data_IF_169839460541
#
_entry.id   IF_169839460541
#
_cell.length_a   1.000
_cell.length_b   1.000
_cell.length_c   1.000
_cell.angle_alpha   90.00
_cell.angle_beta   90.00
_cell.angle_gamma   90.00
#
_symmetry.space_group_name_H-M   'P 1'
#
loop_
_entity.id
_entity.type
_entity.pdbx_description
1 polymer ?
#
# COMPACT_ATOMS: atom_id res chain seq x y z
N UNK A 1 -7.28 17.07 7.09
CA UNK A 1 -6.63 16.91 8.50
C UNK A 1 -6.53 15.35 8.73
N UNK A 2 -7.63 14.92 9.15
CA UNK A 2 -7.74 13.57 9.67
C UNK A 2 -7.00 12.25 9.21
N UNK A 3 -7.02 12.37 8.54
CA UNK A 3 -6.21 11.65 7.80
C UNK A 3 -4.81 10.93 7.86
N UNK A 4 -4.21 12.40 7.28
CA UNK A 4 -2.76 12.88 7.70
C UNK A 4 -2.54 13.05 9.31
N UNK A 5 -3.00 13.46 9.92
CA UNK A 5 -2.46 12.99 11.02
C UNK A 5 -3.04 11.93 11.92
N UNK A 6 -3.72 11.04 10.80
CA UNK A 6 -3.49 9.57 11.78
C UNK A 6 -2.75 8.55 11.05
N UNK A 7 -2.58 8.67 9.99
CA UNK A 7 -1.79 8.39 9.18
C UNK A 7 -0.13 8.31 8.78
N UNK A 8 0.32 9.47 9.44
CA UNK A 8 1.75 10.21 9.27
C UNK A 8 1.84 10.70 10.66
N UNK A 9 0.98 11.68 11.26
CA UNK A 9 1.93 12.68 12.01
C UNK A 9 1.40 12.00 13.24
N UNK A 10 0.44 10.90 13.75
CA UNK A 10 0.52 10.13 14.80
C UNK A 10 1.12 8.65 14.48
N UNK A 11 1.88 8.16 14.07
CA UNK A 11 2.64 7.53 13.73
C UNK A 11 4.10 7.51 15.54
N UNK A 12 4.14 6.33 16.23
CA UNK A 12 4.62 6.27 17.14
C UNK A 12 5.94 6.97 16.30
N UNK A 13 6.26 6.57 15.59
CA UNK A 13 7.70 6.40 14.71
C UNK A 13 7.99 7.66 13.67
N UNK A 14 6.95 8.76 13.68
CA UNK A 14 7.10 10.00 13.17
C UNK A 14 8.38 10.82 13.73
N UNK A 15 9.43 11.72 12.72
CA UNK A 15 10.40 12.24 12.85
C UNK A 15 9.72 13.44 11.84
N UNK A 16 9.12 14.33 12.77
CA UNK A 16 8.81 15.66 12.05
C UNK A 16 10.21 16.44 11.57
N UNK A 17 11.38 16.20 11.61
CA UNK A 17 12.65 16.32 11.02
C UNK A 17 12.71 15.89 9.40
N UNK A 18 11.79 14.54 9.14
CA UNK A 18 12.15 13.78 8.21
C UNK A 18 10.93 14.68 7.26
N UNK A 19 10.24 15.58 7.59
CA UNK A 19 8.97 16.44 6.96
C UNK A 19 9.89 17.83 6.22
N UNK A 20 10.56 17.62 5.15
CA UNK A 20 10.45 18.97 4.27
C UNK A 20 9.76 19.61 3.30
N UNK A 21 9.77 20.79 3.60
CA UNK A 21 8.23 21.74 2.70
C UNK A 21 9.63 22.67 2.26
N UNK A 22 9.05 22.61 1.04
CA UNK A 22 9.79 23.82 -0.22
C UNK A 22 8.72 24.99 -0.16
N UNK A 23 8.98 26.58 -0.17
CA UNK A 23 8.38 26.95 -0.02
C UNK A 23 9.11 28.05 -1.31
N UNK A 24 7.97 29.12 -1.52
CA UNK A 24 8.19 29.58 -2.55
C UNK A 24 7.23 31.37 -2.30
N UNK A 25 8.16 32.42 -2.10
CA UNK A 25 6.98 33.53 -1.85
C UNK A 25 6.00 33.22 -1.09
N UNK A 26 6.26 32.79 0.26
CA UNK A 26 5.17 32.21 1.34
C UNK A 26 4.43 31.39 0.94
N UNK A 27 4.59 30.55 -0.50
CA UNK A 27 3.42 29.69 -0.86
C UNK A 27 4.78 28.27 -0.74
N UNK A 28 3.31 27.26 -0.48
CA UNK A 28 4.13 26.02 -0.34
C UNK A 28 4.07 25.05 -1.73
N UNK A 29 4.77 25.09 -2.49
CA UNK A 29 5.40 24.39 -3.96
C UNK A 29 5.80 22.96 -4.09
N UNK A 30 6.31 22.69 -2.66
CA UNK A 30 6.14 21.05 -2.94
C UNK A 30 6.55 20.57 -1.12
N UNK A 31 7.03 19.56 -0.94
CA UNK A 31 6.88 18.62 0.16
C UNK A 31 7.69 17.07 -0.39
N UNK A 32 8.57 16.74 1.00
CA UNK A 32 9.31 15.17 0.61
C UNK A 32 9.39 14.21 2.38
N UNK A 33 8.95 13.52 2.49
CA UNK A 33 9.09 12.82 3.78
C UNK A 33 9.64 11.79 4.02
N UNK A 34 10.63 11.94 4.86
CA UNK A 34 12.09 10.75 4.70
C UNK A 34 12.29 10.63 6.25
N UNK A 35 11.66 8.57 6.58
CA UNK A 35 11.51 7.91 7.64
C UNK A 35 12.75 6.69 7.58
N UNK A 36 12.49 5.53 8.54
CA UNK A 36 12.76 4.71 8.49
C UNK A 36 11.89 3.51 8.53
N UNK A 37 12.32 2.20 8.02
CA UNK A 37 11.25 1.51 7.81
C UNK A 37 11.76 0.17 9.41
N UNK A 38 10.86 -0.74 9.29
CA UNK A 38 11.22 -1.57 10.71
C UNK A 38 13.01 -2.13 10.64
N UNK A 39 13.09 -2.59 11.89
CA UNK A 39 14.17 -3.79 11.73
C UNK A 39 13.68 -4.96 11.34
N UNK A 40 14.85 -6.21 11.33
CA UNK A 40 14.93 -7.22 10.35
C UNK A 40 13.91 -8.37 12.08
N UNK A 41 13.35 -8.33 12.69
CA UNK A 41 12.59 -8.65 13.59
C UNK A 41 11.04 -8.05 13.89
N UNK A 42 10.95 -6.94 13.41
CA UNK A 42 9.66 -5.94 13.26
C UNK A 42 9.77 -5.60 14.82
N UNK A 43 10.36 -4.67 15.67
CA UNK A 43 10.46 -4.89 16.82
C UNK A 43 10.93 -3.51 17.82
N UNK A 44 11.32 -2.94 16.51
CA UNK A 44 11.84 -1.34 16.67
C UNK A 44 12.19 -0.79 15.09
N UNK A 45 12.41 0.80 15.40
CA UNK A 45 12.96 0.91 13.56
C UNK A 45 14.54 0.76 13.69
N UNK A 46 14.94 0.44 12.24
CA UNK A 46 16.47 0.55 12.00
C UNK A 46 17.06 1.70 11.39
N UNK A 47 17.53 2.07 11.52
CA UNK A 47 18.32 3.58 11.59
C UNK A 47 19.22 3.30 10.11
N UNK A 48 19.40 2.03 10.41
CA UNK A 48 20.83 2.62 8.73
C UNK A 48 19.97 1.66 7.55
N UNK A 49 18.59 2.03 7.40
CA UNK A 49 18.11 1.67 6.63
C UNK A 49 16.99 2.90 6.38
N UNK A 50 17.27 3.86 5.89
CA UNK A 50 16.43 5.53 5.52
C UNK A 50 15.24 5.32 4.04
N UNK A 51 14.35 5.64 4.23
CA UNK A 51 13.45 5.76 2.89
C UNK A 51 12.95 7.35 2.69
N UNK A 52 13.04 7.53 1.93
CA UNK A 52 12.25 8.48 1.49
C UNK A 52 10.99 8.34 0.69
N UNK A 53 9.72 8.32 1.82
CA UNK A 53 8.72 7.62 1.47
C UNK A 53 7.50 8.42 0.38
N UNK A 54 8.01 9.36 0.33
CA UNK A 54 7.00 10.71 -0.46
C UNK A 54 7.66 11.33 -0.54
N UNK A 55 7.34 12.06 -2.29
CA UNK A 55 8.24 13.30 -2.76
C UNK A 55 7.04 14.06 -3.40
N UNK A 56 6.48 15.21 -3.45
CA UNK A 56 5.83 15.71 -4.24
C UNK A 56 6.09 17.44 -5.08
N UNK A 57 6.13 18.15 -5.93
CA UNK A 57 6.49 19.39 -6.15
C UNK A 57 4.63 19.75 -7.09
N UNK A 58 4.30 20.62 -6.67
CA UNK A 58 2.55 21.39 -7.43
C UNK A 58 3.18 21.33 -8.89
N UNK A 59 2.02 20.22 -9.18
CA UNK A 59 2.08 20.36 -11.10
C UNK A 59 2.49 21.51 -12.07
N UNK A 60 2.06 22.62 -11.61
CA UNK A 60 1.99 23.69 -12.34
C UNK A 60 3.32 24.45 -12.39
N UNK A 61 4.25 24.39 -11.06
CA UNK A 61 5.40 25.11 -10.84
C UNK A 61 6.16 24.76 -12.32
N UNK A 62 6.83 25.62 -12.57
CA UNK A 62 8.16 25.50 -13.54
C UNK A 62 9.21 25.21 -12.93
N UNK A 63 9.81 25.70 -12.22
CA UNK A 63 11.03 24.90 -11.56
C UNK A 63 11.00 23.57 -10.73
N UNK A 64 10.41 22.69 -11.25
CA UNK A 64 9.94 21.39 -10.37
C UNK A 64 10.81 20.47 -9.96
N UNK A 65 12.23 20.37 -11.12
CA UNK A 65 12.81 19.31 -10.83
C UNK A 65 13.88 19.76 -9.82
N UNK A 66 14.37 20.97 -10.16
CA UNK A 66 15.13 21.91 -9.07
C UNK A 66 14.32 21.89 -7.82
N UNK A 67 13.13 21.94 -7.47
CA UNK A 67 13.24 21.87 -6.26
C UNK A 67 12.79 20.51 -5.87
N UNK A 68 12.59 19.61 -6.93
CA UNK A 68 12.56 18.01 -6.29
C UNK A 68 13.96 17.51 -5.66
N UNK A 69 15.23 17.96 -6.35
CA UNK A 69 16.49 18.16 -6.36
C UNK A 69 16.30 18.32 -4.80
N UNK A 70 16.26 19.65 -4.86
CA UNK A 70 16.35 20.57 -3.11
C UNK A 70 15.75 19.43 -2.12
N UNK A 71 14.30 19.19 -2.19
CA UNK A 71 13.69 18.27 -1.55
C UNK A 71 14.64 16.79 -1.65
N UNK A 72 14.91 16.34 -2.21
CA UNK A 72 15.22 14.82 -2.10
C UNK A 72 16.66 14.84 -1.11
N UNK A 73 17.86 15.90 -1.97
CA UNK A 73 19.06 16.19 -0.74
C UNK A 73 18.69 16.37 0.61
N UNK A 74 17.68 17.14 0.86
CA UNK A 74 17.25 17.28 2.15
C UNK A 74 16.74 15.94 2.82
N UNK A 75 16.23 15.25 1.93
CA UNK A 75 16.17 14.14 2.51
C UNK A 75 17.28 12.95 3.01
N UNK A 76 17.82 12.95 2.18
CA UNK A 76 19.30 12.34 2.29
C UNK A 76 20.23 13.37 3.22
N UNK A 77 20.28 14.01 3.43
CA UNK A 77 20.67 15.01 4.68
C UNK A 77 20.59 14.04 6.12
N UNK A 78 19.28 14.77 6.18
CA UNK A 78 18.49 13.87 7.12
C UNK A 78 18.38 12.20 7.19
N UNK A 79 18.43 11.68 6.51
CA UNK A 79 18.86 9.73 6.83
C UNK A 79 20.41 9.92 7.20
N UNK A 80 21.19 10.55 6.86
CA UNK A 80 22.46 10.13 6.91
C UNK A 80 22.90 10.53 8.27
N UNK A 81 22.10 11.89 8.65
CA UNK A 81 23.07 12.53 9.45
C UNK A 81 21.82 11.30 10.86
N UNK A 82 20.80 11.04 10.81
CA UNK A 82 20.22 9.51 11.63
C UNK A 82 20.62 8.46 11.62
N UNK A 83 22.02 8.48 10.67
CA UNK A 83 22.49 7.42 10.76
C UNK A 83 22.79 6.20 9.27
N UNK A 84 21.96 6.38 8.56
CA UNK A 84 21.65 5.44 7.35
C UNK A 84 22.73 5.13 6.80
N UNK A 85 22.70 3.93 6.28
CA UNK A 85 23.20 3.46 5.45
C UNK A 85 23.25 2.93 3.85
N UNK A 86 21.95 3.10 3.66
CA UNK A 86 21.19 2.86 2.67
C UNK A 86 20.17 3.45 2.28
N UNK A 87 19.56 3.95 1.43
CA UNK A 87 18.26 5.02 1.44
C UNK A 87 17.69 3.72 0.56
N UNK A 88 16.34 4.17 0.26
CA UNK A 88 15.52 3.41 -0.81
C UNK A 88 14.58 4.56 -0.87
N UNK A 89 14.07 4.92 -2.36
CA UNK A 89 13.22 5.93 -2.70
C UNK A 89 12.51 5.00 -3.42
N UNK A 90 10.78 5.60 -3.15
CA UNK A 90 9.62 4.95 -3.11
C UNK A 90 9.36 3.83 -3.05
N UNK A 91 9.68 3.45 -1.49
CA UNK A 91 9.44 2.01 -0.55
C UNK A 91 8.37 1.02 -0.67
N UNK A 92 8.50 -0.14 -0.94
CA UNK A 92 7.91 -1.10 -0.38
C UNK A 92 7.55 -1.30 0.67
N UNK A 93 6.60 -2.88 1.35
CA UNK A 93 6.67 -3.45 2.18
C UNK A 93 7.23 -4.38 2.58
N UNK A 94 8.48 -4.47 3.65
CA UNK A 94 8.03 -3.30 4.93
C UNK A 94 9.05 -2.23 4.94
N UNK A 95 9.50 -2.29 4.22
CA UNK A 95 9.88 -1.06 4.18
C UNK A 95 9.47 0.80 4.33
N UNK A 96 8.19 0.61 3.80
CA UNK A 96 7.27 1.85 3.78
C UNK A 96 6.62 2.00 4.55
N UNK A 97 7.21 3.10 5.68
CA UNK A 97 6.22 3.65 7.02
C UNK A 97 5.75 4.07 6.92
N UNK A 98 4.78 4.81 5.96
CA UNK A 98 4.11 5.88 6.06
C UNK A 98 3.56 5.86 4.23
N UNK A 99 2.11 6.11 4.39
CA UNK A 99 1.30 6.73 3.73
C UNK A 99 0.51 5.12 2.74
N UNK A 100 -0.03 4.35 3.52
CA UNK A 100 -0.59 3.37 3.22
C UNK A 100 -1.81 3.51 3.63
N UNK A 101 -2.22 3.08 2.36
CA UNK A 101 -3.94 3.49 2.01
C UNK A 101 -4.22 4.96 2.25
N UNK A 102 -3.46 6.16 1.66
CA UNK A 102 -3.76 6.92 1.33
C UNK A 102 -4.62 7.28 -0.05
N UNK A 103 -3.85 6.49 -1.20
CA UNK A 103 -4.25 6.56 -2.26
C UNK A 103 -5.08 5.18 -2.35
N UNK A 104 -5.71 4.88 -1.93
CA UNK A 104 -6.47 3.45 -2.13
C UNK A 104 -6.07 2.17 -1.60
N UNK A 105 -6.73 0.99 -1.77
CA UNK A 105 -6.95 -0.17 -0.83
C UNK A 105 -5.78 -1.03 -0.93
N UNK A 106 -4.10 -0.68 -1.37
CA UNK A 106 -3.17 -1.70 -1.55
C UNK A 106 -2.28 -0.88 -0.99
N UNK A 107 -1.14 -1.22 -0.84
CA UNK A 107 0.26 -0.73 -0.10
C UNK A 107 0.71 -0.03 -1.69
N UNK A 108 1.75 1.28 -0.78
CA UNK A 108 2.78 1.83 -2.32
C UNK A 108 2.96 0.97 -2.79
N UNK A 109 3.16 1.38 -4.25
CA UNK A 109 4.06 0.55 -5.24
C UNK A 109 5.49 0.87 -6.00
N UNK A 110 6.19 1.81 -4.81
CA UNK A 110 7.26 2.31 -5.43
C UNK A 110 6.54 3.78 -5.62
N UNK A 111 8.14 4.35 -6.98
CA UNK A 111 7.74 5.57 -7.25
C UNK A 111 6.95 4.87 -9.21
N UNK A 112 5.33 5.57 -9.15
CA UNK A 112 4.92 5.25 -10.36
C UNK A 112 6.06 5.29 -11.99
N UNK A 113 5.67 4.53 -12.74
CA UNK A 113 6.05 5.17 -13.85
C UNK A 113 5.58 6.30 -14.44
N UNK A 114 4.70 6.63 -14.04
CA UNK A 114 3.53 7.36 -14.73
C UNK A 114 4.16 8.92 -14.04
N UNK A 115 4.80 8.92 -13.37
CA UNK A 115 5.72 10.15 -12.58
C UNK A 115 7.51 10.21 -12.86
N UNK A 116 7.06 10.60 -14.55
CA UNK A 116 8.65 10.92 -14.76
C UNK A 116 9.78 11.70 -13.91
N UNK A 117 9.13 12.42 -13.65
CA UNK A 117 9.80 13.45 -12.85
C UNK A 117 10.41 13.05 -11.32
N UNK A 118 9.71 12.22 -10.72
CA UNK A 118 10.61 10.88 -9.91
C UNK A 118 11.45 10.67 -10.29
N UNK A 119 11.28 9.72 -11.15
CA UNK A 119 11.68 8.72 -11.61
C UNK A 119 13.32 9.25 -12.20
N UNK A 120 13.09 10.57 -12.88
CA UNK A 120 14.51 11.15 -13.35
C UNK A 120 15.31 11.48 -12.11
N UNK A 121 14.47 12.39 -11.20
CA UNK A 121 15.03 12.46 -9.93
C UNK A 121 15.95 11.59 -9.12
N UNK A 122 15.25 10.48 -8.92
CA UNK A 122 16.54 9.42 -8.31
C UNK A 122 17.31 8.73 -9.43
N UNK A 123 17.50 8.88 -10.70
CA UNK A 123 18.08 8.48 -11.24
C UNK A 123 19.25 9.40 -11.59
N UNK A 124 19.09 10.55 -11.77
CA UNK A 124 19.74 11.99 -12.00
C UNK A 124 20.68 11.47 -10.74
N UNK A 125 20.02 11.62 -9.14
CA UNK A 125 20.68 11.79 -8.04
C UNK A 125 21.76 10.16 -7.76
N UNK A 126 21.48 9.71 -8.78
CA UNK A 126 22.81 8.34 -8.40
C UNK A 126 22.07 7.17 -7.81
N UNK A 127 20.67 6.85 -7.84
CA UNK A 127 20.13 6.21 -7.52
C UNK A 127 19.57 4.80 -8.23
N UNK A 128 19.92 3.34 -8.48
CA UNK A 128 19.73 2.27 -8.84
C UNK A 128 18.14 1.91 -8.73
N UNK A 129 17.78 1.44 -9.71
CA UNK A 129 16.16 0.85 -9.84
C UNK A 129 16.60 -0.71 -9.23
N UNK A 130 16.27 -1.37 -8.22
CA UNK A 130 16.46 -2.61 -7.72
C UNK A 130 14.97 -3.85 -7.98
N UNK A 131 14.00 -3.22 -8.06
CA UNK A 131 12.64 -4.03 -7.83
C UNK A 131 11.60 -3.07 -8.43
N UNK A 132 10.83 -3.96 -9.58
CA UNK A 132 9.26 -3.39 -10.32
C UNK A 132 8.43 -4.23 -9.45
N UNK A 133 7.45 -3.32 -9.31
CA UNK A 133 6.44 -3.58 -8.76
C UNK A 133 4.98 -3.01 -9.68
N UNK A 134 3.53 -4.45 -9.77
CA UNK A 134 2.62 -4.16 -10.42
C UNK A 134 1.83 -3.88 -9.32
N UNK A 135 0.98 -2.89 -9.99
CA UNK A 135 -0.44 -2.58 -9.03
C UNK A 135 -1.24 -3.49 -10.02
N UNK A 136 -2.39 -4.10 -9.53
CA UNK A 136 -3.36 -4.63 -10.00
C UNK A 136 -4.37 -4.69 -9.45
N UNK A 137 -5.66 -4.31 -10.45
CA UNK A 137 -6.82 -3.97 -10.12
C UNK A 137 -8.57 -4.75 -10.34
N UNK A 138 -9.30 -4.89 -9.78
CA UNK A 138 -10.21 -5.57 -10.78
C UNK A 138 -11.42 -4.21 -9.34
N UNK A 139 -12.32 -4.08 -11.18
CA UNK A 139 -13.80 -3.42 -10.56
C UNK A 139 -14.84 -5.03 -9.39
N UNK A 140 -15.59 -4.65 -8.78
CA UNK A 140 -16.18 -5.80 -8.35
C UNK A 140 -17.60 -5.99 -8.94
N UNK A 141 -18.33 -4.27 -9.32
CA UNK A 141 -19.69 -4.03 -10.15
C UNK A 141 -19.42 -5.13 -11.34
N UNK A 142 -20.29 -6.31 -11.20
CA UNK A 142 -20.47 -7.39 -12.61
C UNK A 142 -19.02 -8.07 -12.92
N UNK A 143 -17.64 -8.20 -11.54
CA UNK A 143 -17.56 -9.09 -11.43
C UNK A 143 -17.64 -10.26 -11.27
N UNK A 144 -17.19 -11.37 -12.13
CA UNK A 144 -17.50 -12.80 -11.60
C UNK A 144 -15.84 -13.56 -11.25
N UNK A 145 -15.91 -13.69 -10.53
CA UNK A 145 -14.67 -15.02 -9.84
C UNK A 145 -15.06 -16.16 -11.40
N UNK A 146 -13.48 -15.89 -11.71
CA UNK A 146 -13.74 -17.40 -12.47
C UNK A 146 -13.54 -18.36 -12.61
N UNK A 147 -14.08 -19.62 -12.88
CA UNK A 147 -14.44 -20.96 -12.40
C UNK A 147 -12.95 -21.71 -12.99
N UNK A 148 -12.25 -21.86 -11.98
CA UNK A 148 -11.18 -22.60 -11.71
C UNK A 148 -11.52 -23.69 -11.54
N UNK A 149 -10.30 -24.78 -12.24
CA UNK A 149 -11.15 -26.33 -11.86
C UNK A 149 -10.67 -26.90 -10.73
N UNK A 150 -9.12 -26.80 -10.64
CA UNK A 150 -8.18 -26.29 -9.51
C UNK A 150 -8.78 -26.23 -8.19
N UNK A 151 -10.21 -25.15 -8.21
CA UNK A 151 -10.78 -24.50 -6.73
C UNK A 151 -11.92 -25.39 -6.47
N UNK A 152 -12.55 -25.97 -7.46
CA UNK A 152 -13.74 -27.14 -7.03
C UNK A 152 -13.75 -28.21 -5.87
N UNK A 153 -12.54 -28.69 -5.45
CA UNK A 153 -12.20 -30.08 -4.58
C UNK A 153 -12.26 -29.13 -3.25
N UNK A 154 -11.98 -27.97 -3.25
CA UNK A 154 -11.20 -27.32 -2.18
C UNK A 154 -13.35 -26.76 -1.33
N UNK A 155 -13.90 -26.17 -2.43
CA UNK A 155 -15.28 -26.16 -1.40
C UNK A 155 -15.79 -27.27 -0.48
N UNK A 156 -15.29 -27.93 -0.26
CA UNK A 156 -15.96 -29.25 0.31
C UNK A 156 -15.28 -29.54 1.29
N UNK A 157 -13.59 -29.58 1.38
CA UNK A 157 -12.92 -29.90 2.02
C UNK A 157 -11.88 -28.83 2.94
N UNK A 158 -12.54 -27.44 2.31
CA UNK A 158 -12.20 -26.22 3.56
C UNK A 158 -13.22 -25.93 4.43
N UNK A 159 -13.05 -25.80 5.89
CA UNK A 159 -14.17 -24.77 6.30
C UNK A 159 -13.40 -23.58 6.49
N UNK A 160 -14.13 -22.24 6.11
CA UNK A 160 -13.48 -20.77 6.23
C UNK A 160 -14.13 -20.30 7.42
N UNK A 161 -13.33 -19.76 8.22
CA UNK A 161 -13.09 -18.62 9.06
C UNK A 161 -12.73 -17.04 8.96
N UNK A 162 -13.84 -16.46 9.12
CA UNK A 162 -13.60 -14.74 9.08
C UNK A 162 -13.59 -14.02 10.02
N UNK A 163 -11.91 -13.31 10.01
CA UNK A 163 -11.28 -12.75 11.10
C UNK A 163 -11.83 -11.29 11.29
N UNK A 164 -12.51 -10.47 12.01
CA UNK A 164 -12.48 -9.06 11.70
C UNK A 164 -11.25 -8.78 12.79
N UNK A 165 -10.47 -7.68 12.59
CA UNK A 165 -9.34 -7.48 13.23
C UNK A 165 -7.94 -8.42 13.44
N UNK A 166 -7.62 -8.52 12.78
CA UNK A 166 -6.68 -10.07 13.10
C UNK A 166 -5.42 -9.36 14.48
N UNK A 167 -4.82 -10.51 14.67
CA UNK A 167 -4.24 -10.14 16.07
C UNK A 167 -2.76 -10.12 15.23
N UNK A 168 -1.86 -8.47 15.26
CA UNK A 168 -0.75 -8.36 14.93
C UNK A 168 0.38 -9.49 15.53
N UNK A 169 1.37 -9.73 14.55
CA UNK A 169 2.33 -10.74 14.56
C UNK A 169 3.49 -10.04 15.43
N UNK A 170 3.78 -8.44 15.14
CA UNK A 170 4.65 -8.00 16.11
C UNK A 170 4.37 -6.87 16.09
N UNK A 171 5.60 -5.76 16.62
CA UNK A 171 4.95 -4.21 17.01
C UNK A 171 4.82 -3.40 15.38
N UNK A 172 5.61 -3.78 14.66
CA UNK A 172 5.59 -2.96 13.49
C UNK A 172 4.44 -3.05 12.50
N UNK A 173 3.60 -4.65 12.58
CA UNK A 173 2.87 -4.60 12.22
C UNK A 173 1.10 -4.20 12.87
N UNK A 174 1.72 -4.45 14.02
CA UNK A 174 0.15 -3.20 15.24
C UNK A 174 0.37 -1.89 14.61
N UNK A 175 1.43 -1.59 14.55
CA UNK A 175 1.57 -0.06 14.04
C UNK A 175 0.88 0.11 12.85
N UNK A 176 1.20 -0.81 11.51
CA UNK A 176 0.20 -0.67 10.15
C UNK A 176 -0.57 -0.98 10.23
N UNK A 177 -1.43 -1.78 11.08
CA UNK A 177 -2.59 -2.33 11.02
C UNK A 177 -3.80 -1.21 11.74
N UNK A 178 -2.98 0.29 12.78
CA UNK A 178 -3.80 0.98 13.14
C UNK A 178 -4.89 1.64 12.03
N UNK A 179 -5.85 1.45 12.66
CA UNK A 179 -7.01 2.70 12.04
C UNK A 179 -7.34 2.49 10.71
N UNK A 180 -7.03 1.20 10.72
CA UNK A 180 -7.88 0.54 9.58
C UNK A 180 -8.38 -0.80 9.59
N UNK A 181 -9.88 -0.77 8.93
CA UNK A 181 -10.41 -2.08 8.79
C UNK A 181 -9.46 -3.21 8.25
N UNK A 182 -9.30 -4.38 9.10
CA UNK A 182 -8.57 -5.29 8.47
C UNK A 182 -9.38 -6.72 8.77
N UNK A 183 -9.59 -7.65 7.52
CA UNK A 183 -10.38 -8.96 7.39
C UNK A 183 -9.23 -10.17 6.84
N UNK A 184 -9.16 -11.43 8.18
CA UNK A 184 -8.11 -12.34 7.38
C UNK A 184 -9.42 -13.50 6.98
N UNK A 185 -9.47 -14.09 6.23
CA UNK A 185 -10.34 -14.86 5.65
C UNK A 185 -9.70 -16.37 5.55
N UNK A 186 -9.29 -17.11 6.73
CA UNK A 186 -8.40 -18.25 7.13
C UNK A 186 -9.32 -19.68 6.80
N UNK A 187 -8.35 -20.77 5.99
CA UNK A 187 -9.16 -22.08 5.60
C UNK A 187 -8.81 -23.17 6.13
N UNK A 188 -9.31 -23.93 6.57
CA UNK A 188 -8.63 -25.28 7.16
C UNK A 188 -9.46 -26.12 6.88
N UNK A 189 -8.77 -27.84 6.83
CA UNK A 189 -9.51 -28.75 6.51
C UNK A 189 -10.25 -28.86 7.75
N UNK A 190 -10.92 -29.94 7.20
CA UNK A 190 -11.93 -30.88 8.14
C UNK A 190 -10.65 -31.72 9.35
N UNK A 191 -10.50 -31.78 9.16
CA UNK A 191 -9.40 -32.92 10.20
C UNK A 191 -8.01 -32.34 10.21
N UNK A 192 -7.79 -30.85 10.50
CA UNK A 192 -6.75 -30.41 10.21
C UNK A 192 -6.75 -29.18 10.84
N UNK A 193 -6.35 -29.15 12.46
CA UNK A 193 -6.01 -27.91 13.18
C UNK A 193 -5.53 -26.89 12.48
N UNK A 194 -4.32 -27.33 11.81
CA UNK A 194 -3.72 -26.42 11.37
C UNK A 194 -4.03 -25.20 9.95
N UNK A 195 -4.01 -24.07 9.88
CA UNK A 195 -4.80 -23.84 8.57
C UNK A 195 -3.91 -24.04 7.37
N UNK A 196 -4.69 -24.59 6.31
CA UNK A 196 -3.87 -24.61 4.46
C UNK A 196 -3.60 -23.25 4.10
N UNK A 197 -4.56 -22.54 4.62
CA UNK A 197 -3.65 -21.15 4.15
C UNK A 197 -5.06 -19.89 4.37
N UNK A 198 -4.27 -18.42 4.63
CA UNK A 198 -5.58 -17.34 4.58
C UNK A 198 -5.33 -16.41 3.56
N UNK A 199 -6.25 -15.50 3.53
CA UNK A 199 -6.45 -14.13 2.84
C UNK A 199 -6.44 -13.37 3.76
N UNK A 200 -5.06 -12.00 3.81
CA UNK A 200 -5.45 -10.77 4.58
C UNK A 200 -5.98 -9.71 3.77
N UNK A 201 -6.78 -8.88 3.57
CA UNK A 201 -7.57 -7.40 3.08
C UNK A 201 -7.60 -6.66 3.83
N UNK A 202 -7.21 -5.56 3.45
CA UNK A 202 -7.49 -3.81 3.74
C UNK A 202 -8.80 -3.41 3.73
N UNK A 203 -9.74 -2.64 4.19
CA UNK A 203 -10.78 -2.01 3.58
C UNK A 203 -10.25 -0.83 4.01
N UNK A 204 -10.34 -0.13 3.04
CA UNK A 204 -10.26 1.55 3.70
C UNK A 204 -11.70 2.49 3.61
N UNK A 205 -12.14 2.55 4.56
CA UNK A 205 -13.69 2.75 4.90
C UNK A 205 -13.41 4.72 3.91
N UNK A 206 -14.81 4.78 3.64
CA UNK A 206 -14.89 6.02 2.78
C UNK A 206 -15.16 6.78 3.93
N UNK A 207 -13.95 7.62 4.96
CA UNK A 207 -14.12 8.32 5.86
C UNK A 207 -15.12 9.53 5.22
N UNK A 208 -16.68 8.91 6.08
CA UNK A 208 -16.90 10.50 6.63
C UNK A 208 -16.27 11.46 7.40
N UNK A 209 -15.89 11.90 6.25
CA UNK A 209 -14.86 13.73 6.58
C UNK A 209 -16.61 14.28 7.38
N UNK A 210 -16.16 13.82 8.93
CA UNK A 210 -17.26 14.68 9.67
C UNK A 210 -17.01 15.85 9.62
N UNK A 211 -18.53 16.61 9.24
CA UNK A 211 -19.03 17.99 9.49
C UNK A 211 -18.03 18.84 8.32
N UNK A 212 -17.46 18.62 7.16
CA UNK A 212 -16.61 19.74 6.27
C UNK A 212 -18.36 20.36 6.05
N UNK A 213 -18.21 21.22 6.00
CA UNK A 213 -19.64 22.08 5.51
C UNK A 213 -18.31 22.78 3.98
N UNK A 214 -18.61 22.64 3.02
CA UNK A 214 -17.69 23.20 1.98
C UNK A 214 -18.08 24.85 2.17
N UNK A 215 -17.26 25.56 2.01
CA UNK A 215 -17.32 27.22 1.12
C UNK A 215 -18.46 27.50 0.76
N UNK A 216 -19.07 28.41 1.08
CA UNK A 216 -20.40 29.04 0.40
C UNK A 216 -20.14 29.41 -0.89
N UNK A 217 -19.21 29.15 -1.41
CA UNK A 217 -19.06 29.36 -2.90
C UNK A 217 -18.64 28.25 -3.36
N UNK A 218 -18.72 27.03 -2.82
CA UNK A 218 -18.65 25.82 -3.88
C UNK A 218 -20.26 25.39 -4.13
N UNK A 219 -20.33 25.27 -5.57
CA UNK A 219 -21.12 24.46 -6.36
C UNK A 219 -22.39 23.55 -5.02
N UNK A 220 -23.50 23.45 -5.22
CA UNK A 220 -24.46 22.44 -4.57
C UNK A 220 -24.05 21.19 -4.70
N UNK A 221 -23.58 20.41 -6.28
CA UNK A 221 -23.20 19.00 -6.36
C UNK A 221 -21.33 18.75 -6.23
N UNK A 222 -20.93 19.93 -5.70
CA UNK A 222 -19.42 19.49 -5.77
C UNK A 222 -19.16 18.84 -4.07
N UNK A 223 -20.08 19.09 -3.41
CA UNK A 223 -19.55 18.32 -2.12
C UNK A 223 -20.77 16.92 -1.92
N UNK A 224 -21.63 16.61 -3.18
CA UNK A 224 -22.13 14.76 -3.05
C UNK A 224 -21.13 14.11 -3.61
N UNK A 225 -20.25 14.80 -4.20
CA UNK A 225 -19.00 13.62 -5.22
C UNK A 225 -17.90 13.61 -3.57
N UNK A 226 -17.79 13.96 -2.67
CA UNK A 226 -17.03 13.65 -1.34
C UNK A 226 -18.05 12.49 -0.53
N UNK A 227 -19.28 12.47 -0.58
CA UNK A 227 -19.99 11.63 0.03
C UNK A 227 -19.97 10.27 0.00
N UNK A 228 -20.07 9.38 -1.28
CA UNK A 228 -19.47 8.57 -1.70
C UNK A 228 -18.16 7.98 -2.59
N UNK A 229 -17.04 7.77 -1.24
CA UNK A 229 -16.01 7.50 -2.06
C UNK A 229 -16.09 5.96 -2.46
N UNK A 230 -16.24 5.08 -3.23
CA UNK A 230 -16.27 3.58 -3.38
C UNK A 230 -14.95 3.04 -2.18
N UNK A 231 -15.72 2.41 -1.31
CA UNK A 231 -15.00 1.14 -0.97
C UNK A 231 -14.17 0.36 -1.84
N UNK A 232 -12.65 0.36 -1.66
CA UNK A 232 -11.67 -0.09 -1.70
C UNK A 232 -10.81 -1.15 -0.94
N UNK A 233 -10.71 -2.03 -1.35
CA UNK A 233 -10.08 -3.58 -0.76
C UNK A 233 -8.84 -3.53 -1.14
N UNK A 234 -7.69 -3.66 -0.35
CA UNK A 234 -6.09 -3.67 -0.45
C UNK A 234 -5.88 -5.46 -0.13
N UNK A 235 -5.19 -6.06 -0.93
CA UNK A 235 -4.77 -7.55 -0.60
C UNK A 235 -3.39 -7.06 -0.13
N UNK A 236 -3.49 -7.78 1.19
CA UNK A 236 -2.18 -7.12 2.19
C UNK A 236 -1.14 -8.65 2.14
N UNK A 237 -2.24 -9.95 2.49
CA UNK A 237 -1.37 -11.13 2.43
C UNK A 237 -2.01 -11.90 1.54
N UNK A 238 -1.54 -13.12 1.44
CA UNK A 238 -2.19 -14.44 0.72
C UNK A 238 -1.49 -15.56 1.44
N UNK A 239 -1.51 -16.27 2.04
CA UNK A 239 -0.50 -17.55 2.33
C UNK A 239 -0.77 -19.31 2.17
N UNK A 240 -0.18 -19.90 1.54
CA UNK A 240 -0.59 -21.31 1.96
C UNK A 240 0.00 -22.17 2.45
N UNK A 241 0.34 -22.71 2.92
CA UNK A 241 0.61 -23.98 3.92
C UNK A 241 1.67 -24.50 2.41
N UNK A 242 2.94 -25.05 2.56
CA UNK A 242 3.74 -25.33 1.54
C UNK A 242 3.45 -26.92 0.60
N UNK A 243 2.70 -27.98 1.94
CA UNK A 243 1.93 -29.31 1.03
C UNK A 243 0.60 -28.83 0.12
N UNK A 244 0.63 -27.10 -0.04
CA UNK A 244 -1.25 -27.16 -0.41
C UNK A 244 -0.92 -25.86 -1.35
N UNK A 245 0.58 -25.71 -1.90
CA UNK A 245 0.70 -24.87 -2.80
C UNK A 245 0.32 -25.43 -4.38
N UNK A 246 -0.10 -24.70 -5.63
CA UNK A 246 -0.04 -25.11 -6.67
C UNK A 246 -1.27 -25.94 -6.76
N UNK A 247 -1.95 -26.39 -6.17
CA UNK A 247 -3.36 -27.17 -6.36
C UNK A 247 -4.66 -25.99 -5.91
N UNK A 248 -4.67 -24.73 -6.40
CA UNK A 248 -5.61 -24.19 -6.39
C UNK A 248 -6.36 -23.06 -5.09
N UNK A 249 -5.84 -23.97 -4.13
CA UNK A 249 -5.93 -23.17 -2.73
C UNK A 249 -5.86 -21.86 -2.37
N UNK A 250 -5.07 -20.82 -2.88
CA UNK A 250 -5.10 -19.47 -2.96
C UNK A 250 -6.23 -19.15 -3.92
N UNK A 251 -6.46 -19.54 -5.41
CA UNK A 251 -7.66 -19.28 -5.74
C UNK A 251 -8.68 -19.12 -5.35
N UNK A 252 -9.04 -20.40 -4.42
CA UNK A 252 -10.12 -20.57 -3.95
C UNK A 252 -10.70 -19.55 -2.32
N UNK A 253 -9.17 -19.48 -1.96
CA UNK A 253 -9.37 -18.04 -0.66
C UNK A 253 -9.71 -17.13 -0.88
N UNK A 254 -8.78 -16.41 -2.24
CA UNK A 254 -9.21 -15.45 -2.83
C UNK A 254 -10.16 -15.10 -3.36
N UNK A 255 -10.75 -15.94 -4.16
CA UNK A 255 -12.48 -16.04 -4.52
C UNK A 255 -13.27 -15.74 -3.37
N UNK A 256 -13.25 -16.49 -2.39
CA UNK A 256 -14.62 -16.27 -1.15
C UNK A 256 -13.95 -15.11 -0.65
N UNK A 257 -12.74 -15.15 -0.31
CA UNK A 257 -12.72 -13.08 0.35
C UNK A 257 -13.57 -12.08 -0.67
N UNK A 258 -13.32 -12.19 -2.01
CA UNK A 258 -13.72 -11.51 -3.10
C UNK A 258 -15.23 -11.75 -2.74
N UNK A 259 -16.08 -12.90 -2.09
CA UNK A 259 -17.18 -12.78 -2.52
C UNK A 259 -17.49 -12.08 -1.02
N UNK A 260 -16.77 -12.09 0.14
CA UNK A 260 -17.45 -11.05 1.19
C UNK A 260 -17.41 -9.98 1.10
N UNK A 261 -16.14 -9.03 0.07
CA UNK A 261 -16.06 -7.98 0.02
C UNK A 261 -17.06 -7.33 -0.93
N UNK A 262 -17.94 -7.94 -1.84
CA UNK A 262 -18.71 -7.77 -2.34
C UNK A 262 -19.78 -7.82 -1.79
N UNK A 263 -20.67 -8.22 -0.67
CA UNK A 263 -21.48 -8.40 0.14
C UNK A 263 -21.12 -7.34 1.38
N UNK A 264 -20.00 -6.80 1.12
CA UNK A 264 -19.73 -5.74 2.44
C UNK A 264 -19.78 -4.34 1.57
N UNK A 265 -20.19 -4.28 0.20
CA UNK A 265 -20.32 -3.33 -0.77
C UNK A 265 -19.13 -2.75 -1.00
N UNK A 266 -17.73 -3.45 -1.07
CA UNK A 266 -16.48 -2.60 -1.57
C UNK A 266 -16.84 -3.29 -3.03
N UNK A 267 -16.62 -1.56 -3.45
CA UNK A 267 -16.66 -1.99 -5.36
C UNK A 267 -15.60 -2.06 -5.97
N UNK A 268 -13.85 -2.08 -5.52
CA UNK A 268 -13.05 -1.85 -6.19
C UNK A 268 -11.81 -2.66 -5.34
N UNK A 269 -11.20 -3.67 -5.79
CA UNK A 269 -9.96 -4.66 -5.15
C UNK A 269 -9.17 -4.36 -5.98
N UNK A 270 -8.11 -4.19 -5.12
CA UNK A 270 -6.37 -3.86 -5.77
C UNK A 270 -5.51 -4.65 -4.96
N UNK A 271 -4.45 -5.08 -5.44
CA UNK A 271 -3.05 -5.83 -5.05
C UNK A 271 -1.94 -5.55 -5.91
N UNK A 272 -0.78 -5.19 -5.12
CA UNK A 272 0.46 -5.15 -5.94
C UNK A 272 1.22 -6.53 -5.75
N UNK A 273 2.00 -6.53 -6.61
CA UNK A 273 3.17 -7.69 -6.66
C UNK A 273 4.38 -7.03 -6.85
N UNK A 274 5.10 -7.37 -6.36
CA UNK A 274 7.04 -7.57 -7.00
C UNK A 274 6.91 -8.15 -8.72
N UNK A 275 7.43 -7.91 -9.26
CA UNK A 275 7.37 -8.21 -10.87
C UNK A 275 7.74 -9.53 -11.42
N UNK A 276 8.51 -9.65 -10.14
CA UNK A 276 9.48 -11.35 -9.96
C UNK A 276 8.53 -12.26 -9.41
N UNK A 277 7.99 -11.92 -8.25
CA UNK A 277 6.88 -12.80 -7.83
C UNK A 277 5.58 -13.42 -8.63
N UNK A 278 6.38 -14.80 -9.70
CA UNK A 278 5.59 -14.91 -10.21
C UNK A 278 4.54 -15.64 -10.21
N UNK A 279 4.59 -16.60 -8.72
CA UNK A 279 3.25 -17.04 -8.14
C UNK A 279 2.26 -16.73 -8.36
N UNK A 280 2.25 -15.27 -7.55
CA UNK A 280 1.48 -14.19 -7.01
C UNK A 280 0.90 -13.11 -8.16
N UNK A 281 1.61 -13.25 -9.66
CA UNK A 281 1.09 -12.45 -10.95
C UNK A 281 0.79 -13.50 -11.40
N UNK A 282 1.13 -14.79 -11.81
CA UNK A 282 -0.17 -15.69 -12.21
C UNK A 282 -1.47 -16.16 -11.35
N UNK A 283 -1.48 -15.53 -10.31
CA UNK A 283 -2.67 -16.38 -9.70
C UNK A 283 -3.48 -14.90 -9.86
N UNK A 284 -2.98 -13.68 -10.21
CA UNK A 284 -3.81 -12.61 -9.75
C UNK A 284 -4.37 -12.37 -10.99
N UNK A 285 -3.86 -12.78 -12.38
CA UNK A 285 -3.96 -12.67 -14.13
C UNK A 285 -5.14 -13.89 -14.00
N UNK A 286 -4.44 -15.36 -13.60
CA UNK A 286 -5.67 -15.92 -13.67
C UNK A 286 -7.08 -15.91 -12.72
N UNK A 287 -7.20 -14.90 -12.10
CA UNK A 287 -8.37 -14.26 -11.60
C UNK A 287 -8.70 -13.12 -12.40
N UNK A 288 -8.07 -13.09 -13.47
CA UNK A 288 -8.76 -11.99 -14.72
C UNK A 288 -8.72 -10.65 -14.11
N UNK A 289 -7.32 -10.16 -13.16
CA UNK A 289 -7.18 -8.55 -12.67
C UNK A 289 -6.22 -8.29 -13.92
N UNK A 290 -6.59 -6.67 -13.65
CA UNK A 290 -5.29 -6.01 -15.01
C UNK A 290 -4.34 -5.21 -14.01
N UNK A 291 -3.43 -5.23 -14.86
CA UNK A 291 -2.38 -3.99 -14.36
C UNK A 291 -2.44 -2.92 -14.82
N UNK A 292 -2.84 -1.92 -14.09
CA UNK A 292 -3.03 -0.44 -13.68
C UNK A 292 -2.25 0.19 -13.54
N UNK A 293 -1.29 0.15 -13.21
CA UNK A 293 0.22 0.86 -12.86
C UNK A 293 1.30 0.08 -12.21
N UNK A 294 2.36 0.59 -12.72
CA UNK A 294 3.78 0.04 -12.71
C UNK A 294 4.88 0.81 -11.90
N UNK A 295 5.46 0.45 -10.44
CA UNK A 295 6.40 1.39 -9.95
C UNK A 295 7.82 0.49 -9.87
N UNK A 296 8.91 1.93 -9.31
CA UNK A 296 10.25 1.18 -9.20
C UNK A 296 10.50 1.43 -8.11
N UNK A 297 11.41 0.36 -7.13
CA UNK A 297 11.73 1.20 -5.94
C UNK A 297 13.35 1.69 -6.57
N UNK A 298 14.02 2.49 -5.71
CA UNK A 298 15.07 2.71 -6.28
C UNK A 298 16.21 2.43 -4.89
N UNK A 299 17.43 2.44 -4.68
CA UNK A 299 17.99 2.50 -3.66
C UNK A 299 19.44 3.36 -4.03
N UNK A 300 19.97 3.49 -2.98
CA UNK A 300 21.81 4.38 -2.93
C UNK A 300 22.25 4.04 -1.74
N UNK A 301 23.64 4.26 -1.56
CA UNK A 301 24.28 3.56 -0.58
C UNK A 301 24.92 4.73 -0.50
N UNK A 302 24.70 5.72 0.37
CA UNK A 302 25.23 7.21 0.73
C UNK A 302 27.29 7.19 0.48
#
# INVERSE_FOLDING_TARGET
>A
MALLEQHVLGRPYFDRRGLMLAWEDNQPVGFAHAAFGPNRDHTDIDHAVGVVCMMMVLPEYEHRQAVGTQLLDACERYLIECGAKRIYGGAVRPAAPFYMGLYGGSEPIGVFESDTLAMNLYRDSGYEAINKTLLFRIPLKGYRIPMLPKTLPWRRKISLTLIDLPTPEHWWEACMMCHFSWLELRGRLTNDPEPVGSVVIRITDSMEMPDFKPPPTSPPDSWMLFHKRPLTAGLMNIHVRADCRNKGVAAYLLGEMIRNAQKDGVTTFEAQAAEDNAPLVALLRSMRWNVIERGEVYRKNP
#
